data_IF_354835398207
#
_entry.id   IF_354835398207
#
_cell.length_a   1.000
_cell.length_b   1.000
_cell.length_c   1.000
_cell.angle_alpha   90.00
_cell.angle_beta   90.00
_cell.angle_gamma   90.00
#
_symmetry.space_group_name_H-M   'P 1'
#
loop_
_entity.id
_entity.type
_entity.pdbx_description
1 polymer ?
#
# COMPACT_ATOMS: atom_id res chain seq x y z
N UNK A 1 10.04 37.29 2.48
CA UNK A 1 11.20 36.98 2.68
C UNK A 1 11.98 37.37 4.30
N UNK A 2 12.34 36.82 4.84
CA UNK A 2 13.05 36.88 5.68
C UNK A 2 14.19 36.42 6.38
N UNK A 3 15.62 36.93 6.47
CA UNK A 3 16.75 36.21 6.87
C UNK A 3 16.86 36.64 8.00
N UNK A 4 17.44 35.38 8.68
CA UNK A 4 17.60 35.25 10.41
C UNK A 4 19.56 35.66 10.39
N UNK A 5 19.77 36.40 11.68
CA UNK A 5 20.92 36.81 11.54
C UNK A 5 22.00 35.56 11.29
N UNK A 6 21.64 34.29 11.21
CA UNK A 6 23.03 32.97 10.91
C UNK A 6 22.56 33.21 8.98
N UNK A 7 22.13 34.01 8.29
CA UNK A 7 22.95 33.49 6.80
C UNK A 7 21.79 32.52 6.16
N UNK A 8 21.12 31.74 6.85
CA UNK A 8 20.19 30.72 6.77
C UNK A 8 18.90 31.37 6.16
N UNK A 9 18.54 30.83 4.91
CA UNK A 9 17.09 31.21 4.41
C UNK A 9 15.94 30.23 5.38
N UNK A 10 15.51 30.89 6.50
CA UNK A 10 14.71 30.33 6.78
C UNK A 10 13.13 30.11 5.98
N UNK A 11 13.22 28.57 5.15
CA UNK A 11 11.81 28.71 4.65
C UNK A 11 11.04 28.54 5.81
N UNK A 12 10.20 29.31 5.78
CA UNK A 12 8.88 29.01 6.57
C UNK A 12 8.08 27.54 6.01
N UNK A 13 8.21 26.55 5.84
CA UNK A 13 7.20 25.59 5.68
C UNK A 13 5.93 25.95 5.76
N UNK A 14 5.46 26.15 5.03
CA UNK A 14 3.75 26.87 4.48
C UNK A 14 3.28 24.81 5.09
N UNK A 15 2.90 25.05 5.82
CA UNK A 15 2.41 23.36 5.84
C UNK A 15 0.58 23.68 4.83
N UNK A 16 1.40 22.52 3.40
CA UNK A 16 0.45 22.38 2.48
C UNK A 16 -0.57 22.18 3.19
N UNK A 17 -1.93 22.61 3.27
CA UNK A 17 -3.08 21.95 3.60
C UNK A 17 -3.63 20.76 2.59
N UNK A 18 -3.54 19.94 2.76
CA UNK A 18 -4.33 18.66 1.72
C UNK A 18 -5.19 18.89 1.75
N UNK A 19 -5.91 19.03 0.25
CA UNK A 19 -6.94 19.07 -0.49
C UNK A 19 -7.84 18.05 -0.78
N UNK A 20 -8.84 18.10 -1.17
CA UNK A 20 -9.56 16.84 -1.73
C UNK A 20 -9.16 16.44 -2.71
N UNK A 21 -8.48 16.90 -3.62
CA UNK A 21 -7.90 16.71 -5.18
C UNK A 21 -6.70 15.94 -4.97
N UNK A 22 -5.99 15.69 -3.83
CA UNK A 22 -5.18 15.05 -3.32
C UNK A 22 -5.41 13.72 -2.73
N UNK A 23 -6.62 13.66 -2.45
CA UNK A 23 -6.98 12.19 -1.97
C UNK A 23 -7.97 11.81 -3.12
N UNK A 24 -8.40 12.22 -3.82
CA UNK A 24 -8.72 11.81 -5.18
C UNK A 24 -7.65 11.20 -6.10
N UNK A 25 -6.45 11.93 -6.39
CA UNK A 25 -5.41 11.89 -7.30
C UNK A 25 -4.93 10.28 -6.73
N UNK A 26 -5.07 9.97 -5.16
CA UNK A 26 -4.18 8.91 -4.32
C UNK A 26 -4.87 8.11 -4.57
N UNK A 27 -5.77 8.12 -3.92
CA UNK A 27 -7.22 6.69 -3.31
C UNK A 27 -7.57 6.56 -5.28
N UNK A 28 -8.10 6.96 -5.85
CA UNK A 28 -8.94 6.93 -7.33
C UNK A 28 -8.23 5.89 -7.87
N UNK A 29 -6.89 5.69 -8.38
CA UNK A 29 -6.59 5.16 -9.09
C UNK A 29 -6.18 3.46 -8.47
N UNK A 30 -6.09 3.85 -6.96
CA UNK A 30 -5.43 2.28 -6.14
C UNK A 30 -7.18 1.60 -6.00
N UNK A 31 -8.13 2.46 -5.96
CA UNK A 31 -9.52 1.93 -6.16
C UNK A 31 -10.07 0.88 -7.63
N UNK A 32 -9.85 1.62 -8.97
CA UNK A 32 -9.87 1.57 -10.14
C UNK A 32 -8.88 -0.30 -10.08
N UNK A 33 -7.43 -0.38 -9.71
CA UNK A 33 -6.46 -1.48 -9.61
C UNK A 33 -6.63 -1.65 -9.03
N UNK A 34 -7.73 -2.31 -7.56
CA UNK A 34 -8.10 -3.44 -7.23
C UNK A 34 -8.96 -3.75 -7.23
N UNK A 35 -10.14 -2.83 -8.28
CA UNK A 35 -11.60 -3.33 -8.31
C UNK A 35 -11.43 -4.29 -9.71
N UNK A 36 -10.19 -3.72 -10.78
CA UNK A 36 -9.80 -4.43 -11.74
C UNK A 36 -9.34 -5.76 -11.54
N UNK A 37 -8.31 -5.98 -10.62
CA UNK A 37 -7.66 -6.85 -9.98
C UNK A 37 -8.73 -7.80 -9.72
N UNK A 38 -9.72 -7.76 -8.69
CA UNK A 38 -10.56 -8.34 -8.89
C UNK A 38 -11.59 -9.39 -9.86
N UNK A 39 -11.81 -8.03 -10.73
CA UNK A 39 -12.43 -8.93 -11.85
C UNK A 39 -11.45 -9.88 -12.89
N UNK A 40 -10.22 -9.28 -12.92
CA UNK A 40 -9.36 -10.35 -13.46
C UNK A 40 -8.96 -11.85 -12.69
N UNK A 41 -9.26 -11.61 -11.41
CA UNK A 41 -9.02 -12.79 -10.42
C UNK A 41 -10.03 -14.16 -10.39
N UNK A 42 -11.34 -13.04 -10.40
CA UNK A 42 -12.38 -13.95 -10.85
C UNK A 42 -12.36 -14.45 -12.02
N UNK A 43 -11.50 -14.02 -13.40
CA UNK A 43 -12.02 -14.94 -14.24
C UNK A 43 -11.06 -15.52 -14.51
N UNK A 44 -9.99 -15.62 -13.97
CA UNK A 44 -8.18 -16.61 -14.28
C UNK A 44 -8.89 -17.77 -13.39
N UNK A 45 -9.79 -17.24 -12.05
CA UNK A 45 -10.12 -18.79 -11.41
C UNK A 45 -11.33 -19.55 -11.93
N UNK A 46 -12.28 -18.97 -12.91
CA UNK A 46 -13.76 -19.30 -13.51
C UNK A 46 -14.24 -19.97 -12.62
N UNK A 47 -14.48 -18.79 -11.25
CA UNK A 47 -15.18 -18.79 -10.59
C UNK A 47 -15.84 -17.31 -10.12
N UNK A 48 -16.90 -17.00 -10.60
CA UNK A 48 -17.64 -15.54 -11.14
C UNK A 48 -18.26 -15.49 -10.01
N UNK A 49 -18.23 -15.05 -8.99
CA UNK A 49 -18.74 -14.42 -7.43
C UNK A 49 -19.80 -13.53 -7.55
N UNK A 50 -19.54 -12.32 -8.39
CA UNK A 50 -20.17 -11.41 -8.77
C UNK A 50 -19.51 -10.09 -9.37
N UNK A 51 -19.97 -9.83 -10.76
CA UNK A 51 -19.60 -8.83 -11.54
C UNK A 51 -19.71 -7.13 -10.85
N UNK A 52 -20.17 -7.02 -10.02
CA UNK A 52 -20.82 -5.30 -9.51
C UNK A 52 -20.44 -5.74 -7.98
N UNK A 53 -20.86 -6.27 -7.07
CA UNK A 53 -20.50 -6.70 -5.76
C UNK A 53 -19.15 -6.32 -5.12
N UNK A 54 -18.53 -7.64 -5.85
CA UNK A 54 -17.16 -7.69 -4.66
C UNK A 54 -16.17 -6.64 -5.96
N UNK A 55 -15.99 -6.04 -7.40
CA UNK A 55 -14.94 -5.48 -7.41
C UNK A 55 -15.24 -3.81 -6.83
N UNK A 56 -17.07 -3.33 -6.44
CA UNK A 56 -16.68 -2.52 -6.00
C UNK A 56 -16.69 -2.20 -4.48
N UNK A 57 -16.71 -2.96 -3.62
CA UNK A 57 -16.01 -3.92 -1.96
C UNK A 57 -14.62 -3.46 -2.25
N UNK A 58 -13.74 -4.37 -3.33
CA UNK A 58 -12.66 -4.01 -3.59
C UNK A 58 -12.10 -2.37 -3.63
N UNK A 59 -12.85 -2.18 -4.49
CA UNK A 59 -12.78 -0.61 -4.95
C UNK A 59 -12.95 0.33 -4.09
N UNK A 60 -13.45 0.03 -2.57
CA UNK A 60 -13.48 0.94 -1.79
C UNK A 60 -12.55 0.76 -0.56
N UNK A 61 -12.53 -0.54 -0.36
CA UNK A 61 -11.08 -1.16 0.16
C UNK A 61 -9.73 -0.36 -0.58
N UNK A 62 -9.63 -0.46 -1.52
CA UNK A 62 -8.61 0.41 -2.34
C UNK A 62 -8.64 2.05 -2.47
N UNK A 63 -9.30 2.91 -2.08
CA UNK A 63 -9.64 3.60 -2.03
C UNK A 63 -9.35 4.31 -0.60
N UNK A 64 -9.97 3.15 0.42
CA UNK A 64 -9.25 3.80 1.90
C UNK A 64 -7.82 3.23 1.96
N UNK A 65 -7.70 2.65 1.57
CA UNK A 65 -5.85 2.41 1.53
C UNK A 65 -5.66 3.18 0.95
N UNK A 66 -5.49 3.57 -0.45
CA UNK A 66 -4.26 4.06 -1.15
C UNK A 66 -4.40 5.38 -0.39
N UNK A 67 -5.39 5.78 0.50
CA UNK A 67 -5.52 7.64 0.98
C UNK A 67 -5.06 7.16 2.54
N UNK A 68 -5.33 6.43 3.34
CA UNK A 68 -4.45 5.80 4.63
C UNK A 68 -2.41 5.83 4.14
N UNK A 69 -2.41 5.04 3.06
CA UNK A 69 -1.14 4.98 2.68
C UNK A 69 -0.09 6.00 2.63
N UNK A 70 -1.18 7.09 1.47
CA UNK A 70 -1.02 8.57 1.62
C UNK A 70 -0.69 9.13 2.54
N UNK A 71 -1.58 9.09 3.50
CA UNK A 71 -1.40 9.99 4.97
C UNK A 71 0.01 9.62 5.79
N UNK A 72 -0.01 8.09 5.82
CA UNK A 72 1.37 7.35 6.60
C UNK A 72 2.64 8.00 6.08
N UNK A 73 2.35 7.55 4.49
CA UNK A 73 4.01 8.34 3.48
C UNK A 73 3.91 9.27 3.64
N UNK A 74 2.94 10.33 3.80
CA UNK A 74 3.35 11.70 3.71
C UNK A 74 3.59 12.33 5.09
N UNK A 75 3.41 11.51 6.11
CA UNK A 75 3.84 11.86 7.69
C UNK A 75 5.32 11.63 7.60
N UNK A 76 5.26 9.96 7.27
CA UNK A 76 7.16 9.91 7.38
C UNK A 76 7.83 10.66 6.37
N UNK A 77 6.96 11.24 5.25
CA UNK A 77 7.66 11.92 4.48
C UNK A 77 8.05 13.62 4.92
N UNK A 78 7.23 14.01 5.73
CA UNK A 78 7.03 15.45 6.20
C UNK A 78 8.50 15.18 7.41
N UNK A 79 8.90 13.95 7.98
CA UNK A 79 9.92 13.80 8.88
C UNK A 79 11.44 13.35 8.04
N UNK A 80 11.50 12.83 6.86
CA UNK A 80 12.31 11.98 6.52
C UNK A 80 13.06 12.24 5.11
N UNK A 81 12.34 13.24 4.11
CA UNK A 81 12.01 12.36 2.92
C UNK A 81 12.97 13.86 1.18
N UNK A 82 12.75 15.29 1.85
CA UNK A 82 13.54 16.08 1.28
C UNK A 82 15.08 15.91 0.90
N UNK A 83 15.46 15.50 1.83
CA UNK A 83 16.85 14.83 1.72
C UNK A 83 17.08 13.78 0.84
N UNK A 84 16.20 12.94 1.21
CA UNK A 84 16.73 11.68 1.04
C UNK A 84 16.32 11.26 -0.55
N UNK A 85 14.90 11.59 -1.34
CA UNK A 85 14.59 11.90 -2.81
C UNK A 85 15.73 12.39 -3.23
N UNK A 86 16.57 13.42 -2.57
CA UNK A 86 17.55 14.10 -3.72
C UNK A 86 19.01 13.45 -3.13
N UNK A 87 19.28 12.43 -2.50
CA UNK A 87 20.43 11.41 -2.29
C UNK A 87 20.67 10.29 -3.85
N UNK A 88 21.05 10.78 -4.35
CA UNK A 88 21.68 9.53 -6.13
C UNK A 88 22.67 8.68 -5.10
N UNK A 89 22.14 7.38 -5.50
CA UNK A 89 23.15 6.25 -5.77
C UNK A 89 23.02 5.57 -4.21
N UNK A 90 23.43 4.41 -3.94
CA UNK A 90 23.57 3.67 -2.58
C UNK A 90 24.42 3.86 -1.63
N UNK A 91 23.95 5.47 -1.06
CA UNK A 91 24.57 5.73 0.18
C UNK A 91 24.22 4.90 1.26
N UNK A 92 25.18 4.47 2.49
CA UNK A 92 24.32 3.73 3.62
C UNK A 92 23.69 4.56 4.12
N UNK A 93 23.44 5.62 4.34
CA UNK A 93 22.39 6.64 5.07
C UNK A 93 20.81 6.56 4.26
N UNK A 94 21.15 5.85 3.21
CA UNK A 94 19.65 6.00 1.75
C UNK A 94 19.36 4.55 2.14
N UNK A 95 20.33 3.54 2.23
CA UNK A 95 19.87 2.03 2.51
C UNK A 95 19.46 2.19 3.82
N UNK A 96 19.74 3.14 5.17
CA UNK A 96 18.95 3.23 6.83
C UNK A 96 17.67 3.16 6.41
N UNK A 97 17.98 4.45 5.61
CA UNK A 97 16.17 5.12 5.61
C UNK A 97 15.00 4.29 4.87
N UNK A 98 15.50 3.52 3.97
CA UNK A 98 15.01 2.69 2.99
C UNK A 98 14.21 1.39 3.95
N UNK A 99 15.39 0.79 4.50
CA UNK A 99 15.03 -0.15 5.77
C UNK A 99 14.10 0.47 6.88
N UNK A 100 14.12 1.33 7.83
CA UNK A 100 13.09 2.08 8.62
C UNK A 100 11.72 1.70 7.83
N UNK A 101 11.42 2.69 6.52
CA UNK A 101 10.37 2.87 5.83
C UNK A 101 9.97 0.99 5.36
N UNK A 102 10.66 0.56 5.19
CA UNK A 102 10.06 -1.12 5.33
C UNK A 102 10.20 -1.97 6.65
N UNK A 103 10.92 -1.61 7.32
CA UNK A 103 10.15 -1.79 9.08
C UNK A 103 8.88 -1.43 9.30
N UNK A 104 8.51 0.03 9.15
CA UNK A 104 7.51 0.42 9.10
C UNK A 104 6.34 0.17 9.00
N UNK A 105 6.60 -0.42 6.84
CA UNK A 105 5.58 -1.02 6.11
C UNK A 105 5.08 -2.28 6.90
N UNK A 106 6.17 -3.13 7.23
CA UNK A 106 6.11 -4.53 7.95
C UNK A 106 5.34 -4.69 9.39
N UNK A 107 5.54 -3.67 10.03
CA UNK A 107 5.17 -3.74 11.32
C UNK A 107 3.81 -3.09 11.66
N UNK A 108 3.74 -1.95 10.44
CA UNK A 108 2.37 -1.21 10.87
C UNK A 108 1.37 -1.56 10.17
N UNK A 109 1.36 -1.78 8.71
CA UNK A 109 0.99 -1.19 7.49
C UNK A 109 0.14 -2.62 7.11
N UNK A 110 1.48 -3.88 6.84
CA UNK A 110 1.01 -5.33 6.33
C UNK A 110 0.34 -5.66 7.56
N UNK A 111 0.44 -5.63 8.79
CA UNK A 111 -0.90 -6.59 9.87
C UNK A 111 -2.29 -5.81 9.34
N UNK A 112 -2.29 -4.32 9.10
CA UNK A 112 -4.01 -3.26 9.23
C UNK A 112 -4.16 -3.87 7.51
N UNK A 113 -3.24 -3.73 6.37
CA UNK A 113 -4.11 -3.89 4.97
C UNK A 113 -4.41 -5.52 4.85
N UNK A 114 -3.65 -6.27 5.89
CA UNK A 114 -3.37 -8.01 5.70
C UNK A 114 -5.20 -7.80 6.51
N UNK A 115 -5.26 -7.62 7.61
CA UNK A 115 -6.69 -7.81 8.55
C UNK A 115 -7.95 -7.06 7.51
N UNK A 116 -7.97 -6.01 6.81
CA UNK A 116 -8.70 -4.97 6.19
C UNK A 116 -9.34 -6.02 4.74
N UNK A 117 -7.81 -6.45 4.13
CA UNK A 117 -8.30 -7.40 3.29
C UNK A 117 -9.21 -8.29 3.57
N UNK A 118 -8.48 -9.48 4.33
CA UNK A 118 -9.63 -10.79 4.59
C UNK A 118 -10.61 -10.38 4.91
N UNK A 119 -10.67 -8.69 5.97
CA UNK A 119 -12.29 -8.96 6.35
C UNK A 119 -13.07 -8.57 5.32
N UNK A 120 -12.51 -7.28 4.37
CA UNK A 120 -13.43 -7.17 3.11
C UNK A 120 -13.74 -8.53 1.93
N UNK A 121 -12.98 -9.42 2.06
CA UNK A 121 -12.85 -10.34 1.27
C UNK A 121 -14.16 -11.59 1.56
N UNK A 122 -14.18 -11.30 3.29
CA UNK A 122 -14.78 -12.31 3.94
C UNK A 122 -16.90 -12.36 3.89
N UNK A 123 -16.49 -10.72 4.00
CA UNK A 123 -17.79 -9.75 3.58
C UNK A 123 -18.66 -10.16 2.18
N UNK A 124 -17.75 -10.22 1.19
CA UNK A 124 -18.01 -10.61 0.01
C UNK A 124 -18.70 -11.95 0.12
N UNK A 125 -18.09 -12.66 0.76
CA UNK A 125 -18.11 -14.38 1.02
C UNK A 125 -19.02 -15.03 2.03
N UNK A 126 -20.41 -13.92 1.93
CA UNK A 126 -21.45 -14.04 2.73
C UNK A 126 -22.35 -15.10 3.30
N UNK A 127 -21.89 -16.07 2.45
CA UNK A 127 -22.95 -17.26 2.74
C UNK A 127 -21.80 -18.12 3.64
N UNK A 128 -21.09 -18.09 4.45
CA UNK A 128 -19.87 -18.73 5.43
C UNK A 128 -18.60 -18.19 6.21
N UNK A 129 -19.63 -16.61 6.63
CA UNK A 129 -18.64 -16.25 7.57
C UNK A 129 -18.39 -16.98 8.81
N UNK A 130 -16.61 -17.18 9.02
CA UNK A 130 -16.37 -17.53 10.28
C UNK A 130 -14.95 -16.92 10.69
N UNK A 131 -15.20 -16.48 11.57
CA UNK A 131 -14.13 -15.67 12.61
C UNK A 131 -12.99 -16.29 12.46
N UNK A 132 -12.91 -17.77 12.97
CA UNK A 132 -12.12 -18.71 12.85
C UNK A 132 -11.28 -19.00 11.78
N UNK A 133 -11.65 -18.98 10.60
CA UNK A 133 -11.25 -18.74 9.26
C UNK A 133 -10.63 -17.55 9.27
N UNK A 134 -11.41 -16.65 9.38
CA UNK A 134 -10.96 -15.19 9.43
C UNK A 134 -9.71 -14.76 9.70
N UNK A 135 -8.87 -15.77 11.25
CA UNK A 135 -8.04 -15.92 12.07
C UNK A 135 -6.97 -16.15 11.28
N UNK A 136 -7.57 -17.77 10.97
CA UNK A 136 -6.23 -18.79 10.74
C UNK A 136 -5.70 -18.04 9.48
N UNK A 137 -6.89 -17.99 8.23
CA UNK A 137 -6.06 -17.17 6.97
C UNK A 137 -5.24 -16.15 7.25
N UNK A 138 -5.59 -15.15 7.97
CA UNK A 138 -4.53 -13.72 8.56
C UNK A 138 -3.52 -14.21 8.68
N UNK A 139 -3.66 -15.26 10.28
CA UNK A 139 -1.82 -14.88 10.58
C UNK A 139 -1.02 -16.18 9.41
N UNK A 140 -1.68 -17.02 8.12
CA UNK A 140 -1.12 -17.56 7.26
C UNK A 140 -0.85 -16.71 6.04
N UNK A 141 -1.64 -15.98 5.82
CA UNK A 141 -1.51 -14.85 4.88
C UNK A 141 -0.35 -13.69 5.33
N UNK A 142 -0.52 -13.11 6.56
CA UNK A 142 0.52 -12.35 6.62
C UNK A 142 2.03 -12.88 7.41
N UNK A 143 2.30 -14.19 7.54
CA UNK A 143 3.61 -14.89 7.62
C UNK A 143 3.48 -14.78 6.15
N UNK A 144 2.47 -15.38 4.87
CA UNK A 144 3.59 -15.17 3.64
C UNK A 144 3.59 -14.02 3.16
N UNK A 145 3.20 -13.14 3.89
CA UNK A 145 3.42 -11.53 3.40
C UNK A 145 5.24 -10.92 3.67
N UNK A 146 5.30 -11.38 4.97
CA UNK A 146 6.99 -11.34 5.56
C UNK A 146 7.56 -12.11 4.51
N UNK A 147 7.53 -13.54 3.81
CA UNK A 147 8.58 -13.65 3.11
C UNK A 147 9.14 -13.09 1.75
N UNK A 148 7.82 -12.05 1.22
CA UNK A 148 8.10 -11.40 -0.01
C UNK A 148 8.30 -9.68 -0.10
N UNK A 149 6.93 -9.39 0.90
CA UNK A 149 7.05 -7.99 0.81
C UNK A 149 8.24 -6.88 1.46
N UNK A 150 8.64 -7.60 2.44
CA UNK A 150 10.27 -6.43 2.83
C UNK A 150 11.11 -6.65 1.38
N UNK A 151 10.90 -7.31 0.90
CA UNK A 151 12.30 -7.69 -0.23
C UNK A 151 12.06 -6.79 -1.47
N UNK A 152 10.25 -6.87 -2.07
CA UNK A 152 10.05 -6.21 -2.47
C UNK A 152 9.90 -4.47 -2.50
N UNK A 153 9.36 -4.06 -1.30
CA UNK A 153 9.82 -2.74 -0.97
C UNK A 153 11.07 -2.09 -0.37
N UNK A 154 11.99 -3.27 -0.32
CA UNK A 154 13.36 -2.39 0.04
C UNK A 154 14.15 -2.59 -1.88
N UNK A 155 13.56 -3.09 -2.56
CA UNK A 155 13.52 -3.01 -4.30
C UNK A 155 12.68 -1.67 -4.51
N UNK A 156 11.61 -1.68 -4.17
CA UNK A 156 10.90 -0.47 -4.64
C UNK A 156 11.67 1.18 -4.01
N UNK A 157 12.15 1.02 -2.58
CA UNK A 157 12.60 2.17 -2.20
C UNK A 157 14.27 2.04 -2.50
N UNK A 158 14.79 1.23 -3.34
CA UNK A 158 16.04 1.54 -3.44
C UNK A 158 16.40 1.77 -4.80
N UNK A 159 15.77 1.18 -5.87
CA UNK A 159 15.58 0.79 -7.24
C UNK A 159 14.64 1.60 -8.31
N UNK A 160 13.62 1.90 -7.89
CA UNK A 160 12.77 2.13 -8.62
C UNK A 160 12.48 3.77 -8.60
N UNK A 161 12.31 4.51 -9.27
CA UNK A 161 12.11 5.82 -9.47
C UNK A 161 11.25 6.20 -8.35
N UNK A 162 10.48 7.29 -8.14
CA UNK A 162 9.51 8.00 -7.14
C UNK A 162 8.51 7.74 -7.97
N UNK A 163 8.31 7.97 -8.89
CA UNK A 163 7.10 8.08 -9.94
C UNK A 163 6.74 6.77 -10.55
N UNK A 164 7.44 5.53 -10.31
CA UNK A 164 7.13 4.53 -10.90
C UNK A 164 6.59 3.74 -9.55
N UNK A 165 7.04 3.99 -8.70
CA UNK A 165 7.07 2.81 -7.14
C UNK A 165 5.97 2.74 -7.38
N UNK A 166 4.69 3.51 -7.58
CA UNK A 166 3.34 2.99 -7.24
C UNK A 166 3.06 2.15 -8.21
N UNK A 167 3.99 2.43 -9.48
CA UNK A 167 3.55 1.35 -10.56
C UNK A 167 3.84 -0.28 -10.32
N UNK A 168 4.92 -0.50 -9.81
CA UNK A 168 5.82 -1.22 -9.66
C UNK A 168 5.12 -2.07 -8.33
N UNK A 169 4.71 -1.46 -7.45
CA UNK A 169 3.72 -2.40 -6.16
C UNK A 169 2.52 -2.26 -6.60
N UNK A 170 1.73 -2.16 -7.64
CA UNK A 170 0.38 -2.20 -7.85
C UNK A 170 0.34 -3.45 -8.91
N UNK A 171 1.49 -3.78 -9.84
CA UNK A 171 1.97 -4.69 -10.28
C UNK A 171 2.22 -6.36 -9.38
N UNK A 172 2.97 -5.88 -8.35
CA UNK A 172 3.21 -7.00 -7.37
C UNK A 172 2.09 -7.34 -6.47
N UNK A 173 1.13 -6.25 -6.20
CA UNK A 173 -0.22 -6.61 -5.74
C UNK A 173 -1.47 -7.23 -6.56
N UNK A 174 -0.83 -7.16 -8.01
CA UNK A 174 -1.95 -7.74 -8.84
C UNK A 174 -1.68 -9.67 -8.48
N UNK A 175 -0.46 -10.01 -8.62
CA UNK A 175 0.30 -11.22 -8.35
C UNK A 175 -0.18 -11.79 -7.16
N UNK A 176 0.29 -10.91 -5.95
CA UNK A 176 0.04 -11.52 -4.71
C UNK A 176 -1.79 -11.46 -3.93
N UNK A 177 -2.40 -10.77 -4.91
CA UNK A 177 -4.05 -11.06 -5.20
C UNK A 177 -4.81 -12.47 -5.62
N UNK A 178 -3.53 -12.68 -6.53
CA UNK A 178 -4.12 -13.95 -7.43
C UNK A 178 -3.27 -15.27 -6.35
N UNK A 179 -2.31 -14.95 -5.80
CA UNK A 179 -1.79 -15.65 -4.81
C UNK A 179 -2.50 -16.53 -3.89
N UNK A 180 -3.05 -15.13 -3.10
CA UNK A 180 -3.70 -15.43 -2.16
C UNK A 180 -5.17 -15.72 -2.31
N UNK A 181 -6.08 -15.81 -3.64
CA UNK A 181 -7.32 -16.15 -3.73
C UNK A 181 -7.14 -17.70 -3.70
N UNK A 182 -5.75 -18.54 -4.50
CA UNK A 182 -5.59 -20.06 -4.65
C UNK A 182 -4.91 -20.47 -3.46
N UNK A 183 -4.19 -19.63 -2.77
CA UNK A 183 -3.95 -20.12 -1.19
C UNK A 183 -5.36 -20.02 -0.28
N UNK A 184 -6.28 -19.73 -0.60
CA UNK A 184 -7.52 -19.69 0.36
C UNK A 184 -8.87 -20.69 0.04
N UNK A 185 -8.67 -21.11 -0.87
CA UNK A 185 -9.32 -22.17 -2.22
C UNK A 185 -9.53 -23.93 -1.78
N UNK A 186 -8.21 -24.16 -0.77
CA UNK A 186 -7.63 -24.68 -0.05
C UNK A 186 -8.48 -25.64 1.17
#
# INVERSE_FOLDING_TARGET
MKINKRGIIGEEKKANKLTLKDFLLQGGPTAIILAVSDLLGQIIMGVMVSYFKTPLLMGLYGFITGNISFLMYSTIDSYSTDKFNRMRGLTPQRVKIAFYKMLFDQLVWSPIGTFMFIFVASLVDSSKFSLRKVVIDYFSILFDSYKIWPVLQMINFLFVPLEMRVLFISTASLIWNTYVKIARQE
#
